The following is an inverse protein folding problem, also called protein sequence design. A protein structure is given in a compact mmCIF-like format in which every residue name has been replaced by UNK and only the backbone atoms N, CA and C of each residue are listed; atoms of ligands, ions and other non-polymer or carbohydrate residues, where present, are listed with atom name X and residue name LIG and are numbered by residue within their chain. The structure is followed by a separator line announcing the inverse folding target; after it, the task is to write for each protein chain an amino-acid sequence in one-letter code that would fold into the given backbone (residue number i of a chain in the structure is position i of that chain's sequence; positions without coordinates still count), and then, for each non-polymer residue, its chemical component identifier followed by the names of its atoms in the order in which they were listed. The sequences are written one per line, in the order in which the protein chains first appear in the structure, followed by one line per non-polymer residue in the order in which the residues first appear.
data_IF_566071547290
#
_entry.id   IF_566071547290
#
_cell.length_a   1.000
_cell.length_b   1.000
_cell.length_c   1.000
_cell.angle_alpha   90.00
_cell.angle_beta   90.00
_cell.angle_gamma   90.00
#
_symmetry.space_group_name_H-M   'P 1'
#
loop_
_entity.id
_entity.type
_entity.pdbx_description
1 polymer ?
#
# COMPACT_ATOMS: atom_id res chain seq x y z
N UNK A 1 -28.11 25.49 21.16
CA UNK A 1 -26.96 25.57 20.05
C UNK A 1 -27.02 24.89 18.52
N UNK A 2 -27.62 23.79 18.75
CA UNK A 2 -28.08 22.80 17.53
C UNK A 2 -29.17 23.58 16.57
N UNK A 3 -30.00 23.83 16.86
CA UNK A 3 -31.39 24.21 16.76
C UNK A 3 -30.95 25.53 16.07
N UNK A 4 -30.27 26.68 16.34
CA UNK A 4 -29.68 27.93 15.89
C UNK A 4 -28.72 28.22 14.85
N UNK A 5 -27.77 26.53 14.75
CA UNK A 5 -26.66 26.03 13.60
C UNK A 5 -28.22 25.59 12.35
N UNK A 6 -29.19 24.66 12.88
CA UNK A 6 -29.89 24.18 11.64
C UNK A 6 -30.34 25.15 10.85
N UNK A 7 -31.18 26.26 11.76
CA UNK A 7 -31.84 26.86 10.98
C UNK A 7 -30.90 28.07 9.82
N UNK A 8 -30.04 28.09 10.39
CA UNK A 8 -28.75 28.98 9.75
C UNK A 8 -28.65 28.20 8.22
N UNK A 9 -27.84 26.95 8.75
CA UNK A 9 -27.87 26.25 7.25
C UNK A 9 -29.05 25.61 6.48
N UNK A 10 -30.31 25.49 7.05
CA UNK A 10 -31.16 25.50 6.02
C UNK A 10 -31.62 27.11 5.59
N UNK A 11 -31.50 28.44 5.96
CA UNK A 11 -31.85 29.13 5.40
C UNK A 11 -30.73 29.63 4.24
N UNK A 12 -29.73 29.08 4.29
CA UNK A 12 -28.38 29.15 3.32
C UNK A 12 -27.92 28.20 2.45
N UNK A 13 -28.50 26.95 2.72
CA UNK A 13 -28.61 25.29 2.09
C UNK A 13 -27.94 25.56 1.05
N UNK A 14 -27.92 26.50 0.30
CA UNK A 14 -27.45 26.39 -1.21
C UNK A 14 -26.14 26.60 -1.24
N UNK A 15 -25.41 27.94 -0.58
CA UNK A 15 -24.17 27.81 0.14
C UNK A 15 -23.56 26.88 0.71
N UNK A 16 -24.22 26.47 1.26
CA UNK A 16 -23.49 25.35 2.20
C UNK A 16 -23.41 24.16 1.47
N UNK A 17 -24.21 23.53 0.42
CA UNK A 17 -23.88 22.88 -0.48
C UNK A 17 -22.83 22.75 -1.62
N UNK A 18 -22.55 24.42 -1.93
CA UNK A 18 -21.55 24.92 -2.76
C UNK A 18 -20.44 24.76 -2.70
N UNK A 19 -20.20 25.13 -1.00
CA UNK A 19 -19.13 25.24 -0.10
C UNK A 19 -18.08 24.18 -0.29
N UNK A 20 -19.50 22.80 0.25
CA UNK A 20 -19.36 21.73 0.23
C UNK A 20 -18.55 20.87 -0.71
N UNK A 21 -19.16 20.97 -2.10
CA UNK A 21 -18.95 20.65 -3.28
C UNK A 21 -17.96 21.00 -3.81
N UNK A 22 -17.12 22.67 -3.77
CA UNK A 22 -16.03 23.18 -4.20
C UNK A 22 -15.21 22.32 -3.35
N UNK A 23 -14.90 21.85 -2.15
CA UNK A 23 -14.11 21.17 -1.20
C UNK A 23 -13.95 19.67 -1.57
N UNK A 24 -15.07 19.17 -2.20
CA UNK A 24 -14.70 18.09 -2.74
C UNK A 24 -14.03 17.96 -3.85
N UNK A 25 -14.25 18.89 -4.60
CA UNK A 25 -13.29 18.97 -6.10
C UNK A 25 -12.27 19.51 -5.77
N UNK A 26 -11.73 20.03 -5.15
CA UNK A 26 -10.73 20.52 -4.90
C UNK A 26 -9.85 19.44 -3.97
N UNK A 27 -10.41 18.50 -3.25
CA UNK A 27 -9.64 17.46 -2.80
C UNK A 27 -9.94 16.00 -3.80
N UNK A 28 -10.59 15.82 -4.93
CA UNK A 28 -10.88 14.95 -6.01
C UNK A 28 -8.85 14.93 -6.62
N UNK A 29 -8.19 15.82 -6.91
CA UNK A 29 -7.20 15.44 -7.70
C UNK A 29 -6.11 14.88 -6.82
N UNK A 30 -6.17 15.04 -5.46
CA UNK A 30 -5.45 14.10 -4.50
C UNK A 30 -5.69 12.91 -3.75
N UNK A 31 -6.84 12.66 -4.54
CA UNK A 31 -7.60 11.32 -3.56
C UNK A 31 -6.66 9.77 -4.45
N UNK A 32 -5.98 10.37 -5.82
CA UNK A 32 -5.21 8.94 -6.01
C UNK A 32 -4.08 9.27 -5.35
N UNK A 33 -3.21 10.17 -4.80
CA UNK A 33 -2.06 10.24 -3.64
C UNK A 33 -2.29 9.18 -2.62
N UNK A 34 -3.59 9.25 -2.35
CA UNK A 34 -3.89 8.22 -1.28
C UNK A 34 -3.15 7.01 -0.95
N UNK A 35 -2.68 6.70 -2.05
CA UNK A 35 -2.23 5.21 -2.26
C UNK A 35 -0.47 5.00 -1.15
N UNK A 36 -0.08 6.44 -1.61
CA UNK A 36 1.10 6.73 -1.55
C UNK A 36 1.51 7.06 -0.02
N UNK A 37 0.59 7.24 0.61
CA UNK A 37 1.15 7.30 1.66
C UNK A 37 -0.04 6.64 2.56
N UNK A 38 -0.60 5.59 2.28
CA UNK A 38 -1.18 4.54 2.56
C UNK A 38 -0.22 3.76 2.83
N UNK A 39 0.32 3.51 4.14
CA UNK A 39 1.07 2.56 4.15
C UNK A 39 0.69 0.82 4.95
N UNK A 40 0.47 0.00 4.20
CA UNK A 40 0.32 -1.43 4.11
C UNK A 40 0.84 -1.54 5.36
N UNK A 41 -0.37 -2.14 6.60
CA UNK A 41 -0.03 -2.06 7.75
C UNK A 41 -0.63 -2.31 8.54
N UNK A 42 -0.89 -2.03 10.00
CA UNK A 42 -1.77 -2.09 11.38
C UNK A 42 -2.35 -3.33 12.09
N UNK A 43 -1.90 -4.69 11.58
CA UNK A 43 -2.06 -5.88 12.55
C UNK A 43 -0.29 -5.57 13.99
N UNK A 44 0.57 -5.01 13.78
CA UNK A 44 1.22 -4.86 14.56
C UNK A 44 1.64 -3.23 15.14
N UNK A 45 1.66 -3.10 16.46
CA UNK A 45 2.45 -1.80 16.88
C UNK A 45 3.70 -1.59 17.26
N UNK A 46 4.53 -0.58 16.37
CA UNK A 46 5.64 -0.56 16.77
C UNK A 46 6.55 -0.60 17.94
N UNK A 47 5.67 -0.33 19.34
CA UNK A 47 5.78 -0.29 20.39
C UNK A 47 6.32 -1.46 21.06
N UNK A 48 5.59 -2.60 20.30
CA UNK A 48 5.94 -3.89 20.77
C UNK A 48 7.25 -4.63 20.97
N UNK A 49 7.55 -5.04 21.87
CA UNK A 49 8.74 -6.06 22.04
C UNK A 49 9.42 -6.85 20.73
N UNK A 50 8.12 -7.69 20.51
CA UNK A 50 8.44 -8.20 18.87
C UNK A 50 8.85 -7.71 17.69
N UNK A 51 8.55 -6.22 17.51
CA UNK A 51 8.12 -5.37 16.53
C UNK A 51 10.07 -4.92 16.81
N UNK A 52 10.52 -4.66 17.70
CA UNK A 52 11.97 -3.90 18.27
C UNK A 52 12.68 -5.24 17.83
N UNK A 53 12.46 -6.40 18.54
CA UNK A 53 13.30 -7.58 18.47
C UNK A 53 13.50 -7.93 16.87
N UNK A 54 12.50 -8.05 15.88
CA UNK A 54 12.63 -8.16 14.74
C UNK A 54 13.62 -7.22 14.20
N UNK A 55 13.00 -5.76 14.30
CA UNK A 55 14.29 -4.93 13.53
C UNK A 55 15.64 -4.80 13.85
N UNK A 56 15.59 -4.85 14.88
CA UNK A 56 17.42 -5.30 15.43
C UNK A 56 17.84 -6.39 14.56
N UNK A 57 17.10 -7.36 14.30
CA UNK A 57 17.42 -8.97 13.59
C UNK A 57 17.72 -8.41 12.16
N UNK A 58 16.81 -7.21 11.89
CA UNK A 58 16.78 -7.22 10.36
C UNK A 58 18.19 -6.43 10.47
N UNK A 59 18.34 -5.14 10.99
CA UNK A 59 19.82 -4.52 11.02
C UNK A 59 20.66 -5.52 10.72
N UNK A 60 21.32 -6.60 12.13
CA UNK A 60 22.31 -6.89 12.47
C UNK A 60 22.60 -8.38 11.42
N UNK A 61 21.42 -8.56 10.86
CA UNK A 61 21.76 -10.05 9.92
C UNK A 61 21.17 -9.47 8.60
N UNK A 62 21.42 -8.35 8.01
CA UNK A 62 20.85 -7.84 6.81
C UNK A 62 19.52 -8.21 6.12
N UNK A 63 18.43 -8.63 6.69
CA UNK A 63 17.59 -9.31 6.44
C UNK A 63 16.74 -8.73 5.73
N UNK A 64 16.14 -9.31 4.50
CA UNK A 64 15.03 -8.66 3.43
C UNK A 64 14.00 -8.79 4.61
N UNK A 65 12.49 -8.00 4.47
CA UNK A 65 11.50 -8.78 4.91
C UNK A 65 10.52 -8.74 3.35
N UNK A 66 11.13 -8.39 2.35
CA UNK A 66 10.10 -8.35 0.87
C UNK A 66 11.22 -9.38 0.20
N UNK A 67 11.14 -10.62 0.47
CA UNK A 67 11.25 -11.81 -0.24
C UNK A 67 10.28 -12.20 -1.67
N UNK A 68 10.70 -11.58 -2.96
CA UNK A 68 9.70 -12.00 -3.63
C UNK A 68 9.65 -13.62 -4.39
N UNK A 69 9.44 -14.68 -3.90
CA UNK A 69 9.79 -16.10 -4.53
C UNK A 69 9.29 -16.18 -6.05
N UNK A 70 9.95 -16.81 -6.82
CA UNK A 70 9.61 -17.47 -8.48
C UNK A 70 10.25 -18.27 -8.06
N UNK A 71 8.13 -19.03 -8.64
CA UNK A 71 8.45 -20.55 -8.66
C UNK A 71 8.23 -20.99 -9.84
N UNK A 72 9.11 -21.11 -11.06
CA UNK A 72 9.35 -21.85 -12.48
C UNK A 72 8.85 -23.34 -12.42
N UNK A 73 7.99 -23.32 -13.62
CA UNK A 73 7.33 -24.75 -13.81
C UNK A 73 7.79 -25.04 -15.37
N UNK A 74 7.40 -25.90 -16.20
CA UNK A 74 7.48 -26.24 -17.00
C UNK A 74 6.89 -27.61 -17.41
N UNK A 75 5.63 -27.44 -18.33
CA UNK A 75 4.85 -29.08 -18.33
C UNK A 75 6.09 -30.18 -18.88
N UNK A 76 7.11 -30.04 -19.86
CA UNK A 76 7.66 -31.11 -20.40
C UNK A 76 9.47 -30.96 -20.10
N UNK A 77 9.89 -30.18 -19.55
CA UNK A 77 11.06 -29.77 -19.04
C UNK A 77 11.37 -30.00 -17.68
N UNK A 78 12.49 -31.04 -17.06
CA UNK A 78 12.71 -31.36 -15.45
C UNK A 78 13.45 -30.26 -15.43
N UNK A 79 13.17 -29.85 -14.06
CA UNK A 79 14.25 -28.76 -13.06
C UNK A 79 15.67 -28.97 -13.46
N UNK A 80 16.31 -30.27 -13.74
CA UNK A 80 17.32 -30.45 -14.03
C UNK A 80 17.87 -30.69 -15.51
N UNK A 81 16.68 -30.18 -16.57
CA UNK A 81 16.90 -29.91 -17.90
C UNK A 81 17.94 -28.39 -18.09
N UNK A 82 19.18 -28.66 -18.85
CA UNK A 82 19.67 -27.22 -19.53
C UNK A 82 18.55 -26.52 -19.75
N UNK A 83 17.39 -26.68 -20.62
CA UNK A 83 16.72 -26.06 -21.47
C UNK A 83 16.02 -25.10 -20.61
N UNK A 84 15.58 -25.83 -19.32
CA UNK A 84 14.95 -25.13 -18.28
C UNK A 84 16.21 -24.06 -17.19
N UNK A 85 17.06 -24.44 -17.28
CA UNK A 85 17.56 -24.05 -16.51
C UNK A 85 18.63 -22.29 -17.06
N UNK A 86 18.47 -22.46 -18.18
CA UNK A 86 19.12 -21.73 -19.18
C UNK A 86 17.50 -20.74 -19.19
N UNK A 87 16.76 -20.70 -19.56
CA UNK A 87 15.43 -19.94 -19.45
C UNK A 87 14.89 -19.57 -18.16
N UNK A 88 15.14 -19.99 -17.00
CA UNK A 88 15.25 -19.66 -15.73
C UNK A 88 15.87 -18.43 -15.71
N UNK A 89 17.29 -18.97 -16.21
CA UNK A 89 18.62 -17.44 -15.95
C UNK A 89 18.51 -16.79 -17.07
N UNK A 90 18.16 -16.94 -18.02
CA UNK A 90 17.89 -15.41 -18.92
C UNK A 90 15.99 -15.06 -18.22
N UNK A 91 15.52 -15.65 -17.80
CA UNK A 91 14.07 -15.41 -16.99
C UNK A 91 14.77 -13.42 -15.82
N UNK A 92 15.66 -14.58 -15.36
CA UNK A 92 16.28 -13.78 -13.78
C UNK A 92 17.05 -12.44 -14.40
N UNK A 93 17.79 -12.81 -15.54
CA UNK A 93 18.98 -11.46 -15.68
C UNK A 93 18.21 -10.52 -16.11
N UNK A 94 16.79 -9.81 -16.22
CA UNK A 94 16.22 -8.97 -16.97
C UNK A 94 15.77 -8.06 -15.42
N UNK A 95 15.16 -8.46 -14.34
CA UNK A 95 15.32 -8.29 -13.18
C UNK A 95 16.25 -7.24 -12.11
#
# INVERSE_FOLDING_TARGET
MLIAIGAFVVRRKYIVVATWAVIILAALPFAPRADEFLKPGGFSNESFPSAKARKVLQQRLELSTLSVEFVFSHPEWSPFDTRFSDAVEDAVSGL
#
